data_IF_431010677827
#
_entry.id   IF_431010677827
#
_cell.length_a   1.000
_cell.length_b   1.000
_cell.length_c   1.000
_cell.angle_alpha   90.00
_cell.angle_beta   90.00
_cell.angle_gamma   90.00
#
_symmetry.space_group_name_H-M   'P 1'
#
loop_
_entity.id
_entity.type
_entity.pdbx_description
1 polymer ?
#
# COMPACT_ATOMS: atom_id res chain seq x y z
N UNK A 1 7.95 8.64 16.05
CA UNK A 1 8.23 8.41 15.13
C UNK A 1 9.18 7.39 15.10
N UNK A 2 10.25 7.35 15.85
CA UNK A 2 11.40 6.60 15.76
C UNK A 2 11.04 4.87 15.89
N UNK A 3 9.86 4.30 16.59
CA UNK A 3 8.81 3.61 16.96
C UNK A 3 8.59 2.56 15.21
N UNK A 4 8.32 3.59 15.03
CA UNK A 4 7.95 3.26 12.98
C UNK A 4 8.16 3.07 12.38
N UNK A 5 9.52 3.52 12.98
CA UNK A 5 10.99 3.31 11.66
C UNK A 5 11.28 1.82 12.12
N UNK A 6 11.70 1.37 13.31
CA UNK A 6 12.08 0.36 13.81
C UNK A 6 11.09 -0.94 13.51
N UNK A 7 9.89 -0.63 13.01
CA UNK A 7 9.11 -1.54 13.08
C UNK A 7 8.94 -2.03 11.46
N UNK A 8 9.18 -1.01 10.75
CA UNK A 8 9.96 -0.96 9.22
C UNK A 8 10.83 -1.69 8.65
N UNK A 9 11.79 -1.29 9.19
CA UNK A 9 13.25 -2.67 9.55
C UNK A 9 12.60 -3.76 9.86
N UNK A 10 12.29 -3.91 10.48
CA UNK A 10 11.64 -5.66 11.09
C UNK A 10 10.67 -5.82 9.86
N UNK A 11 10.52 -5.55 9.15
CA UNK A 11 9.38 -6.55 8.21
C UNK A 11 10.29 -6.48 7.33
N UNK A 12 11.78 -6.81 7.01
CA UNK A 12 12.58 -6.83 5.77
C UNK A 12 12.78 -8.42 6.50
N UNK A 13 12.87 -8.91 7.54
CA UNK A 13 12.54 -9.83 8.61
C UNK A 13 11.55 -10.63 8.18
N UNK A 14 10.17 -10.54 7.97
CA UNK A 14 9.30 -10.89 7.19
C UNK A 14 9.57 -11.88 6.01
N UNK A 15 9.76 -11.04 4.95
CA UNK A 15 10.22 -11.12 3.70
C UNK A 15 11.13 -12.46 3.69
N UNK A 16 11.97 -11.89 4.63
CA UNK A 16 13.30 -13.20 4.73
C UNK A 16 12.55 -14.80 5.17
N UNK A 17 12.18 -14.38 5.91
CA UNK A 17 10.98 -15.94 6.74
C UNK A 17 10.66 -16.69 5.97
N UNK A 18 9.48 -15.47 5.04
CA UNK A 18 8.70 -16.01 4.38
C UNK A 18 9.49 -16.72 2.66
N UNK A 19 10.80 -15.91 2.83
CA UNK A 19 11.98 -16.73 1.24
C UNK A 19 12.53 -18.12 1.91
N UNK A 20 12.48 -18.63 3.22
CA UNK A 20 12.95 -19.26 3.85
C UNK A 20 12.04 -20.26 4.04
N UNK A 21 10.77 -20.42 4.14
CA UNK A 21 9.33 -21.27 4.62
C UNK A 21 8.04 -20.58 3.90
N UNK A 22 8.18 -20.87 2.43
CA UNK A 22 7.14 -19.91 1.40
C UNK A 22 5.87 -20.59 1.98
N UNK A 23 5.46 -21.99 2.77
CA UNK A 23 4.17 -22.60 3.10
C UNK A 23 3.41 -21.19 3.93
N UNK A 24 4.61 -19.89 4.47
CA UNK A 24 3.93 -19.06 5.18
C UNK A 24 2.76 -18.28 4.16
N UNK A 25 3.02 -18.01 3.15
CA UNK A 25 2.36 -17.18 2.01
C UNK A 25 0.78 -17.60 2.14
N UNK A 26 0.57 -18.68 2.67
CA UNK A 26 -1.01 -19.05 2.45
C UNK A 26 -1.67 -18.26 3.31
N UNK A 27 -1.22 -17.51 4.49
CA UNK A 27 -1.61 -16.90 5.71
C UNK A 27 -1.50 -15.34 5.30
N UNK A 28 -1.28 -14.87 3.77
CA UNK A 28 -1.31 -13.16 3.58
C UNK A 28 -2.24 -13.39 2.31
N UNK A 29 -3.07 -11.97 2.32
CA UNK A 29 -3.53 -12.11 0.99
C UNK A 29 -3.02 -11.88 -0.15
N UNK A 30 -3.16 -12.72 -1.10
CA UNK A 30 -3.15 -12.88 -2.26
C UNK A 30 -1.68 -13.99 -2.15
N UNK A 31 -1.29 -14.36 -0.80
CA UNK A 31 -0.11 -15.00 -0.57
C UNK A 31 1.02 -14.51 -1.18
N UNK A 32 1.06 -13.15 -1.20
CA UNK A 32 2.32 -12.02 -1.76
C UNK A 32 1.85 -10.53 -0.80
N UNK A 33 0.62 -10.21 -0.51
CA UNK A 33 1.13 -8.75 0.01
C UNK A 33 0.90 -9.02 1.39
N UNK A 34 1.49 -8.04 2.19
CA UNK A 34 1.18 -8.41 4.23
C UNK A 34 -0.04 -7.50 4.20
N UNK A 35 -0.42 -6.70 3.69
CA UNK A 35 -1.95 -6.28 4.22
C UNK A 35 -2.79 -6.06 2.46
N UNK A 36 -3.74 -6.19 2.78
CA UNK A 36 -4.90 -6.03 2.05
C UNK A 36 -4.87 -4.37 1.61
N UNK A 37 -4.42 -3.75 2.34
CA UNK A 37 -4.11 -2.19 1.55
C UNK A 37 -2.96 -2.02 0.51
N UNK A 38 -1.80 -2.48 0.84
CA UNK A 38 -0.91 -2.43 0.08
C UNK A 38 -1.22 -2.81 -1.90
N UNK A 39 -2.03 -3.83 -1.92
CA UNK A 39 -2.02 -4.11 -3.74
C UNK A 39 -3.01 -2.26 -3.82
N UNK A 40 -4.11 -2.06 -3.21
CA UNK A 40 -4.76 -0.99 -3.78
C UNK A 40 -3.97 0.55 -3.43
N UNK A 41 -2.85 0.65 -2.20
CA UNK A 41 -2.02 1.84 -2.58
C UNK A 41 -0.78 1.84 -3.85
N UNK A 42 -0.44 0.67 -4.48
CA UNK A 42 -0.37 0.93 -5.39
C UNK A 42 -0.85 1.38 -6.87
N UNK A 43 -2.08 0.60 -6.61
CA UNK A 43 -3.15 0.70 -7.76
C UNK A 43 -3.26 2.52 -7.42
N UNK A 44 -3.44 3.16 -6.38
CA UNK A 44 -3.64 4.13 -6.03
C UNK A 44 -2.66 5.10 -6.64
N UNK A 45 -1.42 4.98 -6.47
CA UNK A 45 -0.19 5.32 -6.64
C UNK A 45 -0.15 5.33 -8.53
N UNK A 46 -0.19 4.39 -9.28
CA UNK A 46 -0.28 4.16 -10.58
C UNK A 46 -1.57 4.90 -11.16
N UNK A 47 -2.79 5.29 -10.72
CA UNK A 47 -3.52 6.27 -10.89
C UNK A 47 -3.42 7.66 -10.98
N UNK A 48 -2.57 8.13 -9.69
CA UNK A 48 -2.23 9.38 -9.64
C UNK A 48 -1.17 9.64 -10.76
N UNK A 49 -0.21 9.01 -11.23
CA UNK A 49 0.85 9.36 -11.95
C UNK A 49 -0.02 8.87 -13.49
N UNK A 50 -0.68 8.56 -13.49
CA UNK A 50 -1.75 8.46 -14.92
C UNK A 50 -2.17 9.37 -14.95
N UNK A 51 -3.20 9.99 -14.20
CA UNK A 51 -3.24 11.97 -14.36
C UNK A 51 -2.39 12.82 -14.21
N UNK A 52 -1.54 12.41 -13.48
CA UNK A 52 -0.75 13.83 -14.07
C UNK A 52 0.39 13.42 -14.92
N UNK A 53 0.46 12.33 -15.29
CA UNK A 53 0.85 12.39 -16.66
C UNK A 53 0.65 13.15 -17.77
N UNK A 54 -1.15 13.14 -17.86
CA UNK A 54 -2.01 13.76 -18.75
C UNK A 54 -2.85 14.60 -18.11
N UNK A 55 -2.99 15.84 -17.68
CA UNK A 55 -3.50 16.58 -16.71
C UNK A 55 -4.52 17.30 -17.56
N UNK A 56 -4.66 17.73 -18.68
CA UNK A 56 -5.77 17.51 -19.40
C UNK A 56 -6.39 17.19 -20.02
N UNK A 57 -6.23 15.37 -19.80
CA UNK A 57 -7.20 14.38 -19.94
C UNK A 57 -8.20 14.18 -19.01
N UNK A 58 -9.39 14.24 -19.33
CA UNK A 58 -10.63 14.27 -18.06
C UNK A 58 -10.69 12.40 -18.13
N UNK A 59 -10.39 11.44 -19.27
CA UNK A 59 -9.88 10.51 -19.29
C UNK A 59 -9.03 9.14 -18.10
N UNK A 60 -7.44 10.67 -18.45
CA UNK A 60 -6.77 9.76 -17.15
C UNK A 60 -7.59 10.39 -15.77
N UNK A 61 -7.96 11.56 -15.44
CA UNK A 61 -8.36 11.79 -14.42
C UNK A 61 -9.81 10.81 -14.19
N UNK A 62 -10.68 10.38 -15.09
CA UNK A 62 -11.49 9.31 -14.67
C UNK A 62 -10.90 7.95 -14.25
N UNK A 63 -9.82 7.51 -14.84
CA UNK A 63 -8.74 6.17 -14.71
C UNK A 63 -8.10 6.48 -13.41
N UNK A 64 -7.57 7.27 -13.01
CA UNK A 64 -7.07 7.85 -12.02
C UNK A 64 -7.97 7.79 -11.05
N UNK A 65 -9.04 8.05 -10.44
CA UNK A 65 -10.15 7.81 -9.61
C UNK A 65 -10.61 6.39 -9.35
N UNK A 66 -11.01 5.60 -10.72
CA UNK A 66 -11.03 4.17 -10.24
C UNK A 66 -10.54 3.96 -9.89
N UNK A 67 -8.62 3.57 -10.30
CA UNK A 67 -7.69 3.04 -9.88
C UNK A 67 -7.44 3.76 -8.21
N UNK A 68 -7.50 5.01 -7.33
CA UNK A 68 -7.95 5.18 -6.20
C UNK A 68 -9.10 4.53 -5.70
N UNK A 69 -9.98 4.12 -6.09
CA UNK A 69 -11.34 3.95 -5.31
C UNK A 69 -11.60 3.08 -4.51
N UNK A 70 -10.74 1.56 -4.58
CA UNK A 70 -10.46 0.33 -3.75
C UNK A 70 -9.64 1.19 -2.41
N UNK A 71 -8.84 1.62 -2.72
CA UNK A 71 -8.01 2.43 -1.19
C UNK A 71 -8.79 2.94 -0.66
N UNK A 72 -9.42 3.88 -1.08
CA UNK A 72 -10.44 5.01 -0.57
C UNK A 72 -11.06 4.31 0.14
N UNK A 73 -12.19 3.58 -0.40
CA UNK A 73 -13.30 2.51 0.42
C UNK A 73 -12.73 1.74 1.16
N UNK A 74 -11.84 1.22 1.22
CA UNK A 74 -10.94 0.16 2.02
C UNK A 74 -10.61 1.01 3.38
N UNK A 75 -10.08 2.21 2.84
CA UNK A 75 -9.77 3.12 4.62
C UNK A 75 -11.21 3.60 5.16
N UNK A 76 -11.78 4.04 4.77
CA UNK A 76 -12.82 4.15 4.99
C UNK A 76 -13.77 3.66 5.76
N UNK A 77 -13.59 1.75 5.28
CA UNK A 77 -14.29 1.39 5.72
C UNK A 77 -13.71 0.44 7.15
N UNK A 78 -12.29 0.53 6.50
CA UNK A 78 -11.86 0.04 8.32
C UNK A 78 -11.68 0.34 9.31
N UNK A 79 -11.06 1.93 8.89
CA UNK A 79 -10.62 3.14 9.82
C UNK A 79 -11.83 3.88 10.11
N UNK A 80 -12.86 4.12 11.66
CA UNK A 80 -13.57 4.62 11.91
C UNK A 80 -13.04 6.46 11.95
N UNK A 81 -12.27 6.60 12.10
CA UNK A 81 -11.38 7.57 11.91
C UNK A 81 -11.91 8.97 10.45
N UNK A 82 -11.96 8.07 9.73
CA UNK A 82 -11.98 8.49 8.35
C UNK A 82 -13.47 9.11 8.16
N UNK A 83 -14.21 8.64 8.90
CA UNK A 83 -15.76 8.87 8.82
C UNK A 83 -16.04 10.04 9.38
N UNK A 84 -15.32 10.62 10.32
CA UNK A 84 -15.20 12.40 10.39
C UNK A 84 -14.44 13.23 9.11
N UNK A 85 -15.47 14.12 8.69
CA UNK A 85 -15.27 14.81 7.57
C UNK A 85 -13.91 15.62 7.42
N UNK A 86 -13.85 16.42 8.39
CA UNK A 86 -12.90 16.90 8.64
C UNK A 86 -11.09 16.60 9.17
N UNK A 87 -11.53 14.56 8.88
CA UNK A 87 -9.97 13.65 9.36
C UNK A 87 -9.81 13.47 8.22
N UNK A 88 -11.02 13.37 6.99
CA UNK A 88 -11.05 12.09 5.89
C UNK A 88 -9.45 12.50 5.38
N UNK A 89 -9.35 13.38 4.40
CA UNK A 89 -7.70 13.84 4.11
C UNK A 89 -6.83 13.56 4.73
N UNK A 90 -6.81 14.44 5.70
CA UNK A 90 -4.67 14.06 6.36
C UNK A 90 -4.79 12.37 6.91
N UNK A 91 -6.21 11.52 7.27
CA UNK A 91 -5.85 10.41 7.95
C UNK A 91 -5.95 9.60 6.45
N UNK A 92 -6.30 9.85 5.00
CA UNK A 92 -6.20 8.94 4.22
C UNK A 92 -4.78 9.41 3.65
N UNK A 93 -4.36 10.54 3.32
CA UNK A 93 -3.04 10.97 2.83
C UNK A 93 -1.77 10.32 3.86
N UNK A 94 -1.78 10.79 5.17
CA UNK A 94 -1.09 9.82 6.07
C UNK A 94 -1.36 8.24 5.96
N UNK A 95 -2.30 7.74 5.92
CA UNK A 95 -2.84 6.53 5.70
C UNK A 95 -1.35 5.51 4.26
N UNK A 96 -1.59 6.57 3.39
CA UNK A 96 -1.70 6.07 1.80
C UNK A 96 0.02 6.62 2.09
N UNK A 97 0.79 7.11 2.15
CA UNK A 97 2.01 7.17 2.45
C UNK A 97 2.92 6.55 3.42
N UNK A 98 2.23 6.36 4.47
CA UNK A 98 2.65 4.83 5.63
C UNK A 98 2.88 3.42 4.45
N UNK A 99 1.08 3.11 3.95
CA UNK A 99 1.24 1.82 2.72
C UNK A 99 2.14 1.78 1.90
N UNK A 100 2.49 2.93 1.21
CA UNK A 100 3.69 2.91 0.19
C UNK A 100 4.87 2.98 0.57
N UNK A 101 5.29 3.77 1.74
CA UNK A 101 6.69 3.41 2.86
C UNK A 101 7.05 1.98 3.31
N UNK A 102 6.09 1.44 3.25
CA UNK A 102 5.60 -0.55 4.05
C UNK A 102 6.12 -0.79 2.65
N UNK A 103 4.74 -0.53 1.79
CA UNK A 103 5.59 -1.07 0.57
C UNK A 103 6.63 -1.31 -0.37
N UNK A 104 7.10 -0.20 -0.30
CA UNK A 104 8.60 0.04 -0.99
C UNK A 104 9.33 -1.02 0.19
N UNK A 105 9.64 -0.98 1.38
CA UNK A 105 10.40 -1.77 1.98
C UNK A 105 10.28 -3.19 1.96
N UNK A 106 8.91 -3.55 1.60
CA UNK A 106 9.00 -4.32 1.57
C UNK A 106 9.20 -5.41 0.08
N UNK A 107 8.89 -4.43 -1.39
CA UNK A 107 9.37 -5.07 -2.34
C UNK A 107 11.42 -4.59 -2.31
N UNK A 108 11.79 -3.55 -2.14
CA UNK A 108 13.28 -3.98 -1.47
C UNK A 108 13.87 -5.26 -0.79
N UNK A 109 12.83 -5.40 0.33
CA UNK A 109 13.62 -6.61 0.84
C UNK A 109 13.05 -7.84 0.24
N UNK A 110 11.87 -7.84 -0.87
CA UNK A 110 11.71 -8.57 -1.79
C UNK A 110 12.83 -9.40 -2.85
N UNK A 111 13.09 -8.05 -3.50
CA UNK A 111 14.43 -7.71 -4.47
C UNK A 111 16.05 -8.85 -3.83
N UNK A 112 15.85 -8.58 -2.67
CA UNK A 112 17.46 -8.45 -1.55
C UNK A 112 17.14 -10.27 -1.51
N UNK A 113 15.70 -10.82 -1.21
CA UNK A 113 16.13 -11.98 -0.81
C UNK A 113 15.64 -12.63 -1.48
N UNK A 114 15.01 -12.27 -2.85
CA UNK A 114 15.01 -13.28 -4.38
C UNK A 114 13.41 -13.74 -4.17
N UNK A 115 12.52 -13.13 -3.35
CA UNK A 115 11.12 -13.86 -3.20
C UNK A 115 10.14 -12.25 -3.26
N UNK A 116 9.53 -12.64 -4.22
CA UNK A 116 7.87 -12.01 -4.46
C UNK A 116 7.05 -11.96 -3.03
N UNK A 117 7.33 -10.74 -2.29
CA UNK A 117 6.28 -10.77 -1.36
C UNK A 117 6.05 -8.67 -0.45
N UNK A 118 5.32 -8.65 -0.83
CA UNK A 118 4.75 -6.88 -0.65
C UNK A 118 4.09 -6.37 0.14
#
# INVERSE_FOLDING_TARGET
YPEYLRQLRRRGGLVRNIARHPGLRRHYPLGAFMQVSHPFSVLALAGGAAALARPRSGRAWLVGLALAAPYVSYRTIVNPWTCRPRNLVPVLALGWVADLADTAELAAASVRYRTFFI
#
